data_IF_392642879311
#
_entry.id   IF_392642879311
#
_cell.length_a   1.000
_cell.length_b   1.000
_cell.length_c   1.000
_cell.angle_alpha   90.00
_cell.angle_beta   90.00
_cell.angle_gamma   90.00
#
_symmetry.space_group_name_H-M   'P 1'
#
loop_
_entity.id
_entity.type
_entity.pdbx_description
1 polymer ?
#
# COMPACT_ATOMS: atom_id res chain seq x y z
N UNK A 1 21.92 6.02 -11.21
CA UNK A 1 21.14 5.33 -10.16
C UNK A 1 21.60 4.36 -9.80
N UNK A 2 21.50 4.26 -8.55
CA UNK A 2 22.24 2.71 -7.96
C UNK A 2 21.14 2.06 -7.16
N UNK A 3 21.29 0.93 -6.38
CA UNK A 3 20.57 0.25 -5.90
C UNK A 3 21.71 -0.21 -4.25
N UNK A 4 20.48 -0.15 -3.10
CA UNK A 4 21.35 -0.09 -1.89
C UNK A 4 21.12 -2.20 -1.63
N UNK A 5 19.38 -2.01 -2.03
CA UNK A 5 19.49 -3.54 -1.18
C UNK A 5 20.55 -4.93 -1.47
N UNK A 6 21.57 -4.48 -2.17
CA UNK A 6 22.53 -5.32 -2.41
C UNK A 6 23.47 -5.12 -0.69
N UNK A 7 23.27 -3.82 -0.16
CA UNK A 7 24.48 -4.39 1.12
C UNK A 7 23.28 -4.35 2.09
N UNK A 8 22.26 -4.57 2.35
CA UNK A 8 21.27 -5.17 3.28
C UNK A 8 20.13 -6.14 3.72
N UNK A 9 20.13 -5.66 2.08
CA UNK A 9 18.86 -6.81 1.76
C UNK A 9 17.19 -5.81 1.51
N UNK A 10 16.30 -6.65 1.37
CA UNK A 10 15.31 -6.17 1.24
C UNK A 10 14.15 -6.33 3.02
N UNK A 11 14.42 -4.98 3.36
CA UNK A 11 13.99 -4.82 4.75
C UNK A 11 12.27 -4.32 4.80
N UNK A 12 11.65 -4.74 3.57
CA UNK A 12 10.34 -5.09 3.44
C UNK A 12 9.54 -3.24 3.61
N UNK A 13 8.96 -2.94 4.63
CA UNK A 13 8.35 -1.36 4.78
C UNK A 13 9.14 -0.21 5.40
N UNK A 14 10.39 -1.00 5.68
CA UNK A 14 11.18 0.07 6.11
C UNK A 14 12.53 0.07 5.18
N UNK A 15 12.54 -0.30 3.84
CA UNK A 15 13.15 -0.24 2.62
C UNK A 15 13.29 1.42 2.84
N UNK A 16 12.19 1.95 2.26
CA UNK A 16 12.01 3.48 1.92
C UNK A 16 12.60 4.05 3.11
N UNK A 17 12.55 4.28 3.59
CA UNK A 17 13.05 5.16 5.06
C UNK A 17 15.07 4.35 5.22
N UNK A 18 14.77 3.53 5.19
CA UNK A 18 16.63 3.30 5.56
C UNK A 18 17.30 3.63 4.21
N UNK A 19 16.67 3.33 3.03
CA UNK A 19 17.41 3.86 1.61
C UNK A 19 17.28 5.45 1.67
N UNK A 20 16.36 6.06 2.22
CA UNK A 20 16.53 7.41 2.33
C UNK A 20 17.35 8.37 3.09
N UNK A 21 17.46 7.20 4.93
CA UNK A 21 18.56 7.73 5.63
C UNK A 21 19.61 7.85 5.08
N UNK A 22 19.82 6.81 4.23
CA UNK A 22 21.52 6.69 3.51
C UNK A 22 21.61 7.57 2.04
N UNK A 23 20.76 8.06 1.37
CA UNK A 23 20.52 9.10 0.47
C UNK A 23 20.95 10.38 1.12
N UNK A 24 20.53 10.52 2.26
CA UNK A 24 20.72 11.87 3.03
C UNK A 24 22.38 11.90 3.38
N UNK A 25 22.66 10.76 4.03
CA UNK A 25 24.12 10.85 3.86
C UNK A 25 25.37 10.86 2.71
N UNK A 26 24.56 10.21 1.61
CA UNK A 26 25.23 10.13 0.89
C UNK A 26 25.36 11.94 0.20
N UNK A 27 24.90 12.82 0.20
CA UNK A 27 24.28 13.81 -0.15
C UNK A 27 25.10 14.73 0.69
N UNK A 28 25.08 14.84 2.03
CA UNK A 28 26.38 15.38 3.21
C UNK A 28 27.78 14.99 2.94
N UNK A 29 28.20 13.95 2.88
CA UNK A 29 29.20 13.37 2.63
C UNK A 29 29.71 13.61 0.90
N UNK A 30 29.00 13.51 -0.19
CA UNK A 30 29.42 13.78 -1.47
C UNK A 30 29.72 12.55 -2.13
N UNK A 31 28.89 11.40 -1.34
CA UNK A 31 29.63 9.77 -1.95
C UNK A 31 28.39 8.99 -2.01
N UNK A 32 28.88 8.99 -3.80
CA UNK A 32 27.13 7.91 -4.22
C UNK A 32 28.22 6.87 -4.01
N UNK A 33 27.20 5.80 -3.44
CA UNK A 33 27.35 3.98 -3.67
C UNK A 33 26.96 3.51 -4.66
N UNK A 34 27.96 2.88 -4.85
CA UNK A 34 27.92 1.85 -5.92
C UNK A 34 26.74 0.86 -5.81
N UNK A 35 26.18 0.34 -6.80
CA UNK A 35 25.15 -1.14 -6.79
C UNK A 35 26.31 -2.13 -6.88
N UNK A 36 26.04 -2.91 -5.71
CA UNK A 36 27.13 -4.16 -5.02
C UNK A 36 26.48 -4.95 -6.31
N UNK A 37 27.25 -5.71 -6.72
CA UNK A 37 27.41 -7.14 -7.75
C UNK A 37 26.25 -6.80 -8.87
N UNK A 38 26.55 -5.56 -9.34
CA UNK A 38 26.07 -4.84 -10.69
C UNK A 38 27.12 -5.32 -11.58
N UNK A 39 26.63 -6.27 -12.43
CA UNK A 39 27.63 -6.42 -13.94
C UNK A 39 27.38 -6.08 -15.44
N UNK A 40 25.55 -6.01 -15.56
CA UNK A 40 25.38 -5.56 -16.73
C UNK A 40 23.77 -5.26 -16.62
N UNK A 41 23.15 -4.28 -17.51
CA UNK A 41 21.78 -3.97 -17.43
C UNK A 41 20.93 -4.83 -17.88
N UNK A 42 20.20 -5.19 -17.18
CA UNK A 42 18.83 -5.59 -17.38
C UNK A 42 17.57 -5.40 -17.78
N UNK A 43 17.90 -4.15 -18.19
CA UNK A 43 16.45 -3.09 -18.88
C UNK A 43 16.38 -3.00 -19.85
N UNK A 44 15.69 -2.88 -20.79
CA UNK A 44 15.37 -2.50 -22.31
C UNK A 44 15.72 -1.25 -22.64
N UNK A 45 15.30 -0.05 -21.51
CA UNK A 45 16.12 1.45 -21.99
C UNK A 45 17.18 1.71 -21.41
N UNK A 46 18.26 2.42 -22.14
CA UNK A 46 19.63 2.56 -21.24
C UNK A 46 19.52 3.87 -19.91
N UNK A 47 20.15 2.90 -18.92
CA UNK A 47 20.51 3.92 -17.64
C UNK A 47 21.37 3.59 -17.30
N UNK A 48 21.89 4.84 -16.62
CA UNK A 48 22.97 5.13 -16.23
C UNK A 48 23.82 4.61 -14.48
N UNK A 49 23.79 3.30 -14.64
CA UNK A 49 23.95 2.45 -13.08
C UNK A 49 25.49 2.86 -12.70
N UNK A 50 25.17 3.36 -11.19
CA UNK A 50 27.02 3.45 -10.64
C UNK A 50 27.13 2.01 -10.27
N UNK A 51 28.54 1.76 -11.11
CA UNK A 51 29.01 0.32 -10.05
C UNK A 51 30.06 0.34 -9.45
N UNK A 52 30.10 1.34 -9.02
CA UNK A 52 31.30 1.56 -8.07
C UNK A 52 31.39 2.58 -7.64
N UNK A 53 31.86 2.87 -6.04
CA UNK A 53 31.73 4.48 -5.52
C UNK A 53 31.94 5.50 -5.89
N UNK A 54 31.73 6.94 -6.08
CA UNK A 54 32.39 7.89 -6.55
C UNK A 54 32.44 8.89 -5.29
N UNK A 55 32.94 9.63 -5.41
CA UNK A 55 33.43 11.33 -4.55
C UNK A 55 32.55 11.77 -5.74
N UNK A 56 31.48 12.33 -5.66
CA UNK A 56 30.52 13.66 -6.32
C UNK A 56 29.85 14.58 -5.74
N UNK A 57 29.83 15.79 -6.01
CA UNK A 57 29.17 17.24 -5.63
C UNK A 57 27.61 16.72 -5.94
N UNK A 58 27.15 16.64 -4.99
CA UNK A 58 25.45 16.35 -4.81
C UNK A 58 24.83 17.33 -4.44
N UNK A 59 23.82 18.22 -4.85
CA UNK A 59 22.70 19.21 -4.39
C UNK A 59 21.50 18.21 -4.08
N UNK A 60 21.24 17.44 -4.98
CA UNK A 60 19.99 16.84 -4.91
C UNK A 60 19.92 15.76 -5.00
N UNK A 61 19.47 14.72 -4.44
CA UNK A 61 18.82 13.40 -4.58
C UNK A 61 17.38 13.20 -4.75
N UNK A 62 17.16 11.81 -5.68
CA UNK A 62 15.42 11.65 -5.63
C UNK A 62 15.47 9.98 -5.61
N UNK A 63 14.82 9.77 -4.51
CA UNK A 63 14.22 8.40 -3.96
C UNK A 63 13.64 8.00 -4.41
N UNK A 64 13.19 6.90 -5.19
CA UNK A 64 11.82 5.95 -5.23
C UNK A 64 11.46 5.01 -4.80
N UNK A 65 10.07 4.42 -4.13
CA UNK A 65 9.69 3.19 -3.83
C UNK A 65 8.92 2.52 -4.59
N UNK A 66 8.69 1.42 -4.42
CA UNK A 66 7.42 0.76 -5.58
C UNK A 66 6.64 -0.41 -4.73
N UNK A 67 5.88 -0.10 -4.17
CA UNK A 67 5.56 -1.40 -2.80
C UNK A 67 4.28 -2.50 -3.84
N UNK A 68 4.44 -3.43 -3.47
CA UNK A 68 3.17 -4.24 -4.07
C UNK A 68 1.90 -3.40 -3.70
N UNK A 69 0.94 -4.15 -4.61
CA UNK A 69 -0.44 -2.91 -4.88
C UNK A 69 -0.63 -1.93 -5.51
N UNK A 70 0.76 -1.87 -6.30
CA UNK A 70 0.75 -0.77 -7.06
C UNK A 70 1.04 0.73 -6.00
N UNK A 71 1.27 0.49 -5.07
CA UNK A 71 2.15 1.80 -4.15
C UNK A 71 3.48 2.41 -5.02
N UNK A 72 3.42 3.23 -5.75
CA UNK A 72 4.52 4.33 -6.01
C UNK A 72 4.89 5.80 -5.40
N UNK A 73 6.06 5.42 -4.66
CA UNK A 73 6.40 6.94 -4.21
C UNK A 73 7.51 7.71 -4.12
N UNK A 74 7.98 8.93 -4.53
CA UNK A 74 9.34 9.47 -5.03
C UNK A 74 9.17 10.67 -3.92
N UNK A 75 10.08 11.28 -3.36
CA UNK A 75 11.14 11.72 -2.45
C UNK A 75 11.67 12.81 -3.17
N UNK A 76 12.04 14.01 -3.19
CA UNK A 76 13.16 14.61 -3.18
C UNK A 76 13.79 15.37 -2.35
N UNK A 77 15.33 14.68 -1.79
CA UNK A 77 15.96 15.56 -1.08
C UNK A 77 17.07 15.88 -1.25
N UNK A 78 17.16 17.40 -0.86
CA UNK A 78 18.28 18.34 -1.05
C UNK A 78 18.61 19.11 -0.05
N UNK A 79 20.18 19.33 0.32
CA UNK A 79 20.87 19.89 0.78
C UNK A 79 20.55 21.46 1.33
N UNK A 80 20.00 21.23 2.79
CA UNK A 80 19.77 22.91 2.88
C UNK A 80 20.37 24.60 2.30
N UNK A 81 21.22 24.28 1.88
CA UNK A 81 21.90 25.62 0.68
C UNK A 81 20.95 25.53 -0.24
N UNK A 82 20.57 24.66 -0.89
CA UNK A 82 19.88 25.08 -2.08
C UNK A 82 18.04 24.53 -1.79
N UNK A 83 17.47 24.85 -0.69
CA UNK A 83 16.40 24.26 -0.57
C UNK A 83 15.50 25.56 -0.85
N UNK A 84 14.81 25.90 -1.18
CA UNK A 84 13.98 27.03 -1.76
C UNK A 84 12.90 26.62 -0.66
N UNK A 85 12.25 28.03 0.20
CA UNK A 85 11.41 28.14 1.39
C UNK A 85 10.09 27.40 0.84
N UNK A 86 9.26 26.41 0.94
CA UNK A 86 7.99 25.96 -0.02
C UNK A 86 7.14 27.20 0.87
N UNK A 87 6.42 27.65 0.23
CA UNK A 87 5.11 28.31 -0.12
C UNK A 87 4.26 27.43 0.88
N UNK A 88 4.26 27.06 2.48
CA UNK A 88 3.38 26.57 2.59
C UNK A 88 1.66 27.45 2.55
N UNK A 89 0.97 26.67 1.50
CA UNK A 89 -0.28 26.82 1.90
C UNK A 89 -0.95 26.27 2.52
N UNK A 90 -1.39 26.82 3.80
CA UNK A 90 -2.84 26.43 4.47
C UNK A 90 -3.62 26.50 4.29
N UNK A 91 -4.03 25.34 3.56
CA UNK A 91 -5.58 25.18 3.26
C UNK A 91 -6.45 24.25 4.06
N UNK A 92 -7.47 25.23 5.29
CA UNK A 92 -8.06 24.18 5.90
C UNK A 92 -9.14 24.30 4.95
N UNK A 93 -9.27 22.52 4.29
CA UNK A 93 -10.32 21.60 3.78
C UNK A 93 -11.40 21.22 5.11
N UNK A 94 -12.51 21.60 4.96
CA UNK A 94 -13.56 21.22 5.85
C UNK A 94 -13.81 19.78 5.20
N UNK A 95 -13.80 18.54 5.77
CA UNK A 95 -14.34 16.78 5.60
C UNK A 95 -15.43 17.20 6.26
N UNK A 96 -16.80 16.17 4.98
CA UNK A 96 -17.48 16.12 5.68
C UNK A 96 -18.34 14.58 5.47
N UNK A 97 -18.40 14.05 5.97
CA UNK A 97 -19.26 12.71 5.84
C UNK A 97 -19.90 12.67 4.69
N UNK A 98 -19.97 12.10 3.53
CA UNK A 98 -21.05 11.90 2.55
C UNK A 98 -21.64 10.35 2.61
N UNK A 99 -21.43 9.52 2.99
CA UNK A 99 -21.56 8.05 2.90
C UNK A 99 -20.94 7.58 4.13
N UNK A 100 -21.85 6.27 4.71
CA UNK A 100 -21.18 5.07 5.30
C UNK A 100 -21.33 3.68 5.32
N UNK A 101 -20.57 2.92 5.02
CA UNK A 101 -21.15 1.98 4.74
C UNK A 101 -20.25 0.66 6.44
N UNK A 102 -21.41 0.02 7.09
CA UNK A 102 -20.53 -1.05 8.08
C UNK A 102 -21.22 -2.21 7.74
N UNK A 103 -20.26 -3.24 8.04
CA UNK A 103 -20.43 -4.52 8.14
C UNK A 103 -20.00 -5.45 9.51
N UNK A 104 -21.19 -5.78 10.15
CA UNK A 104 -21.41 -6.37 11.20
C UNK A 104 -22.26 -7.56 11.48
N UNK A 105 -22.02 -8.47 11.99
CA UNK A 105 -23.06 -9.76 12.39
C UNK A 105 -23.89 -10.46 10.94
N UNK A 106 -22.97 -10.60 10.03
CA UNK A 106 -23.34 -10.87 8.66
C UNK A 106 -24.66 -10.24 7.92
N UNK A 107 -24.14 -8.16 8.87
CA UNK A 107 -25.74 -7.53 8.26
C UNK A 107 -24.52 -6.80 7.60
N UNK A 108 -24.68 -6.13 6.26
CA UNK A 108 -24.25 -4.67 5.43
C UNK A 108 -25.45 -3.68 5.67
N UNK A 109 -24.99 -2.74 6.24
CA UNK A 109 -25.64 -1.12 6.42
C UNK A 109 -24.76 -0.38 5.79
N UNK A 110 -26.08 0.99 4.98
CA UNK A 110 -25.16 1.96 4.28
C UNK A 110 -26.23 2.86 4.91
N UNK A 111 -25.95 3.67 5.39
CA UNK A 111 -26.23 4.95 6.19
C UNK A 111 -26.59 4.74 7.17
N UNK A 112 -26.71 3.81 7.78
CA UNK A 112 -27.41 3.30 9.11
C UNK A 112 -28.66 2.60 8.68
N UNK A 113 -29.09 2.08 7.31
CA UNK A 113 -30.07 1.49 6.87
C UNK A 113 -28.92 -0.11 6.24
N UNK A 114 -30.12 -1.15 6.79
CA UNK A 114 -29.49 -2.36 6.41
C UNK A 114 -30.08 -2.64 4.55
N UNK A 115 -29.12 -2.66 3.72
CA UNK A 115 -29.21 -2.78 2.43
C UNK A 115 -28.62 -4.00 1.78
N UNK A 116 -28.08 -5.72 3.10
CA UNK A 116 -27.79 -6.46 2.46
C UNK A 116 -27.45 -7.97 4.27
N UNK A 117 -28.36 -8.51 3.92
CA UNK A 117 -28.30 -9.54 5.09
C UNK A 117 -27.95 -11.30 4.64
N UNK A 118 -27.08 -11.87 5.31
CA UNK A 118 -27.62 -12.84 4.83
C UNK A 118 -27.71 -14.09 6.19
N UNK A 119 -28.23 -15.28 6.11
CA UNK A 119 -27.83 -16.41 7.11
C UNK A 119 -26.69 -16.97 7.21
N UNK A 120 -25.96 -16.97 6.36
CA UNK A 120 -23.83 -17.71 5.77
C UNK A 120 -23.97 -17.96 7.62
N UNK A 121 -23.07 -19.33 7.59
CA UNK A 121 -22.59 -19.89 9.17
C UNK A 121 -21.57 -18.77 9.43
N UNK A 122 -21.04 -18.46 8.55
CA UNK A 122 -19.18 -17.93 8.53
C UNK A 122 -19.08 -16.57 7.66
N UNK A 123 -18.34 -16.09 7.81
CA UNK A 123 -17.51 -14.39 6.86
C UNK A 123 -17.40 -15.02 5.61
N UNK A 124 -16.82 -15.89 5.42
CA UNK A 124 -16.34 -16.77 3.93
C UNK A 124 -17.75 -16.88 3.08
N UNK A 125 -18.65 -17.36 3.26
CA UNK A 125 -19.93 -17.05 2.66
C UNK A 125 -20.55 -15.58 2.79
N UNK A 126 -20.68 -15.41 3.55
CA UNK A 126 -21.44 -13.88 3.89
C UNK A 126 -21.24 -12.94 2.83
N UNK A 127 -19.30 -12.80 3.30
CA UNK A 127 -18.98 -12.09 2.49
C UNK A 127 -18.61 -11.68 0.78
N UNK A 128 -18.86 -13.52 0.50
CA UNK A 128 -19.25 -14.02 -1.03
C UNK A 128 -20.45 -13.55 -1.70
N UNK A 129 -21.57 -13.95 -0.59
CA UNK A 129 -23.30 -13.63 -0.96
C UNK A 129 -23.20 -11.99 -1.01
N UNK A 130 -22.83 -11.35 0.05
CA UNK A 130 -22.36 -9.83 -0.27
C UNK A 130 -21.64 -9.19 -1.42
N UNK A 131 -20.59 -9.89 -1.98
CA UNK A 131 -20.10 -9.33 -3.10
C UNK A 131 -21.02 -9.82 -4.49
N UNK A 132 -21.70 -10.83 -4.32
CA UNK A 132 -22.58 -11.09 -5.78
C UNK A 132 -23.58 -10.14 -5.49
N UNK A 133 -24.28 -9.70 -4.20
CA UNK A 133 -24.90 -8.69 -4.41
C UNK A 133 -24.81 -7.14 -4.80
N UNK A 134 -23.31 -6.69 -5.04
CA UNK A 134 -23.37 -5.55 -5.68
C UNK A 134 -23.46 -5.65 -7.05
N UNK A 135 -23.33 -6.84 -7.89
CA UNK A 135 -23.20 -7.70 -9.21
C UNK A 135 -22.08 -7.66 -9.30
N UNK A 136 -21.07 -7.68 -8.69
CA UNK A 136 -19.87 -8.47 -8.85
C UNK A 136 -18.99 -9.30 -9.73
N UNK A 137 -18.24 -9.12 -10.56
CA UNK A 137 -17.97 -9.97 -11.82
C UNK A 137 -16.45 -10.20 -11.71
N UNK A 138 -15.89 -9.66 -10.68
CA UNK A 138 -14.11 -9.83 -10.70
C UNK A 138 -13.77 -11.50 -10.11
N UNK A 139 -13.24 -12.23 -10.99
CA UNK A 139 -12.64 -13.84 -10.35
C UNK A 139 -11.79 -13.39 -9.55
N UNK A 140 -10.56 -12.46 -9.93
CA UNK A 140 -9.55 -12.28 -8.36
C UNK A 140 -10.49 -11.88 -7.24
N UNK A 141 -11.17 -11.96 -6.95
CA UNK A 141 -12.02 -11.48 -5.67
C UNK A 141 -12.14 -12.97 -4.89
N UNK A 142 -12.27 -14.09 -5.47
CA UNK A 142 -12.62 -15.20 -5.04
C UNK A 142 -11.25 -15.83 -4.41
N UNK A 143 -10.11 -14.89 -5.05
CA UNK A 143 -8.45 -15.93 -4.27
C UNK A 143 -8.17 -14.74 -3.46
N UNK A 144 -8.51 -13.30 -2.77
CA UNK A 144 -8.46 -12.62 -1.74
C UNK A 144 -8.48 -13.16 -0.69
N UNK A 145 -7.54 -12.58 0.15
CA UNK A 145 -7.86 -13.22 1.73
C UNK A 145 -9.15 -12.03 2.37
N UNK A 146 -9.67 -12.45 3.52
CA UNK A 146 -10.44 -12.05 4.13
C UNK A 146 -10.49 -10.26 4.40
N UNK A 147 -9.19 -9.85 4.44
CA UNK A 147 -9.29 -8.49 4.82
C UNK A 147 -9.21 -7.80 3.23
N UNK A 148 -8.71 -8.46 1.97
CA UNK A 148 -8.95 -7.70 1.03
C UNK A 148 -10.46 -7.95 0.36
N UNK A 149 -11.00 -8.92 0.50
CA UNK A 149 -12.45 -9.45 0.77
C UNK A 149 -13.79 -8.30 1.22
N UNK A 150 -13.01 -7.65 2.74
CA UNK A 150 -14.18 -7.18 3.50
C UNK A 150 -14.16 -5.83 2.72
N UNK A 151 -12.90 -5.13 3.09
CA UNK A 151 -12.64 -3.87 2.10
C UNK A 151 -13.10 -3.45 1.00
N UNK A 152 -12.36 -4.35 -0.19
CA UNK A 152 -13.27 -4.07 -1.36
C UNK A 152 -14.58 -4.72 -1.46
N UNK A 153 -15.31 -5.11 -0.70
CA UNK A 153 -17.38 -5.57 -0.67
C UNK A 153 -17.19 -4.12 -0.51
N UNK A 154 -17.25 -3.69 1.18
CA UNK A 154 -17.16 -2.10 1.59
C UNK A 154 -17.48 -0.80 1.05
N UNK A 155 -16.18 -0.79 -0.29
CA UNK A 155 -15.73 0.23 -1.26
C UNK A 155 -16.26 -0.30 -2.76
N UNK A 156 -16.94 -1.43 -2.76
CA UNK A 156 -18.11 -1.53 -3.54
C UNK A 156 -19.42 -1.22 -3.54
N UNK A 157 -19.89 -0.91 -2.50
CA UNK A 157 -21.23 -0.51 -2.09
C UNK A 157 -20.99 0.80 -1.73
N UNK A 158 -20.27 1.55 -1.27
CA UNK A 158 -19.43 2.87 -0.81
C UNK A 158 -19.35 3.47 -2.42
N UNK A 159 -19.06 3.19 -3.43
CA UNK A 159 -18.39 3.62 -4.52
C UNK A 159 -19.67 3.66 -5.63
N UNK A 160 -20.51 3.15 -5.22
CA UNK A 160 -22.13 2.14 -6.21
C UNK A 160 -22.26 3.59 -6.96
N UNK A 161 -22.33 3.44 -8.12
CA UNK A 161 -23.28 4.75 -9.15
C UNK A 161 -22.73 6.16 -8.66
N UNK A 162 -21.01 6.26 -7.58
CA UNK A 162 -20.69 7.26 -8.02
C UNK A 162 -19.43 7.83 -8.81
N UNK A 163 -19.98 8.88 -9.33
CA UNK A 163 -18.88 9.69 -10.32
C UNK A 163 -17.84 10.14 -9.48
N UNK A 164 -16.34 10.30 -9.87
CA UNK A 164 -15.14 11.05 -9.32
C UNK A 164 -13.81 10.99 -9.75
N UNK A 165 -13.29 11.86 -9.99
CA UNK A 165 -11.77 11.28 -10.30
C UNK A 165 -10.57 11.14 -10.08
N UNK A 166 -9.62 9.78 -10.58
CA UNK A 166 -9.42 8.78 -10.42
C UNK A 166 -8.52 9.76 -9.35
N UNK A 167 -7.94 10.61 -10.01
CA UNK A 167 -6.46 11.29 -9.22
C UNK A 167 -7.17 12.43 -7.99
N UNK A 168 -8.40 12.90 -7.77
CA UNK A 168 -8.96 13.61 -6.89
C UNK A 168 -9.38 12.68 -5.64
N UNK A 169 -9.56 10.84 -5.94
CA UNK A 169 -9.68 10.17 -4.09
C UNK A 169 -8.57 9.37 -3.98
N UNK A 170 -8.37 9.83 -2.52
CA UNK A 170 -7.58 8.97 -1.87
C UNK A 170 -8.00 7.79 -0.79
N UNK A 171 -6.83 6.69 -0.80
CA UNK A 171 -7.74 5.86 0.12
C UNK A 171 -6.89 5.96 1.62
N UNK A 172 -7.24 6.00 2.84
CA UNK A 172 -7.18 5.69 4.22
C UNK A 172 -7.44 4.15 4.41
N UNK A 173 -6.55 3.30 5.03
CA UNK A 173 -7.24 2.16 5.54
C UNK A 173 -6.53 2.23 6.89
N UNK A 174 -6.95 1.69 7.93
CA UNK A 174 -6.44 1.72 9.35
C UNK A 174 -6.97 0.47 9.73
N UNK A 175 -6.36 -0.47 10.78
CA UNK A 175 -6.56 -1.41 10.96
C UNK A 175 -5.63 -1.95 13.07
N UNK A 176 -6.38 -3.09 13.39
CA UNK A 176 -5.18 -2.93 14.41
C UNK A 176 -3.93 -4.13 14.72
N UNK A 177 -4.23 -4.87 13.50
CA UNK A 177 -3.54 -6.46 13.05
C UNK A 177 -2.87 -6.46 11.72
N UNK A 178 -2.85 -5.58 11.29
CA UNK A 178 -2.00 -5.75 9.65
C UNK A 178 -3.08 -6.64 8.94
N UNK A 179 -2.41 -7.89 8.44
CA UNK A 179 -2.75 -8.96 7.70
C UNK A 179 -2.51 -10.02 8.59
N UNK A 180 -2.30 -10.13 9.90
CA UNK A 180 -2.34 -11.33 10.91
C UNK A 180 -2.98 -11.82 10.35
N UNK A 181 -4.01 -12.61 10.35
CA UNK A 181 -4.67 -13.66 9.89
C UNK A 181 -4.11 -14.40 8.77
N UNK A 182 -3.47 -13.74 7.57
CA UNK A 182 -3.07 -14.13 6.60
C UNK A 182 -1.92 -14.55 6.88
N UNK A 183 -1.15 -13.58 8.02
CA UNK A 183 0.37 -14.27 8.08
C UNK A 183 0.03 -15.61 9.00
N UNK A 184 -0.57 -15.63 10.04
CA UNK A 184 -0.72 -16.96 10.54
C UNK A 184 -0.74 -18.19 9.56
N UNK A 185 -1.95 -18.03 8.92
CA UNK A 185 -2.35 -19.01 7.75
C UNK A 185 -0.71 -19.09 6.76
N UNK A 186 -0.03 -18.34 6.34
CA UNK A 186 1.14 -18.63 5.58
C UNK A 186 1.87 -19.46 6.22
N UNK A 187 2.24 -18.79 7.75
CA UNK A 187 3.25 -19.34 8.61
C UNK A 187 3.30 -20.84 8.91
N UNK A 188 1.79 -21.03 8.91
CA UNK A 188 1.34 -23.04 9.39
C UNK A 188 1.26 -23.41 8.06
N UNK A 189 1.37 -23.45 6.61
CA UNK A 189 1.31 -23.60 5.49
C UNK A 189 3.44 -24.21 5.58
N UNK A 190 3.65 -22.99 5.90
CA UNK A 190 5.39 -23.72 6.11
C UNK A 190 5.58 -24.71 7.25
N UNK A 191 5.24 -24.58 8.59
CA UNK A 191 5.68 -25.26 9.43
C UNK A 191 5.22 -26.74 9.55
N UNK A 192 3.96 -26.69 8.66
CA UNK A 192 3.57 -28.27 8.36
C UNK A 192 3.80 -29.03 7.05
N UNK A 193 3.80 -28.12 6.20
CA UNK A 193 4.73 -29.13 4.75
C UNK A 193 6.11 -28.29 4.33
N UNK A 194 6.73 -27.67 5.20
CA UNK A 194 7.97 -27.27 4.61
C UNK A 194 8.16 -26.02 3.71
N UNK A 195 9.33 -25.36 3.98
CA UNK A 195 9.94 -24.22 3.04
C UNK A 195 9.31 -24.05 1.46
N UNK A 196 8.73 -25.39 1.00
CA UNK A 196 8.92 -25.50 -0.68
C UNK A 196 7.81 -25.78 -1.02
N UNK A 197 6.52 -25.38 -0.01
CA UNK A 197 5.07 -25.32 0.27
C UNK A 197 4.64 -23.30 0.52
N UNK A 198 5.67 -22.76 0.25
CA UNK A 198 5.53 -21.31 0.52
C UNK A 198 4.87 -20.63 -0.48
N UNK A 199 3.37 -20.12 -0.51
CA UNK A 199 2.55 -20.20 -1.67
C UNK A 199 2.76 -18.39 -2.04
N UNK A 200 3.52 -17.89 -3.37
CA UNK A 200 3.19 -16.73 -3.53
C UNK A 200 1.91 -16.34 -3.91
N UNK A 201 0.72 -16.76 -3.52
CA UNK A 201 -0.24 -16.60 -3.27
C UNK A 201 -1.31 -16.39 -2.37
N UNK A 202 -0.39 -16.59 -1.20
CA UNK A 202 -0.44 -16.26 -0.08
C UNK A 202 0.32 -15.42 0.29
N UNK A 203 1.51 -15.34 0.39
CA UNK A 203 2.49 -14.43 0.10
C UNK A 203 1.95 -12.68 0.19
N UNK A 204 1.55 -12.81 -0.80
CA UNK A 204 1.11 -11.25 -1.37
C UNK A 204 0.08 -10.84 -0.47
N UNK A 205 -0.29 -11.26 0.13
CA UNK A 205 -1.89 -10.76 0.93
C UNK A 205 -1.06 -11.04 2.80
N UNK A 206 -0.19 -11.19 2.74
CA UNK A 206 0.01 -10.67 3.59
C UNK A 206 0.68 -9.84 3.94
N UNK A 207 0.99 -8.73 3.34
CA UNK A 207 1.11 -7.21 2.70
C UNK A 207 -0.20 -6.69 3.13
N UNK A 208 -0.36 -5.94 4.27
CA UNK A 208 -1.47 -5.24 4.80
C UNK A 208 -2.23 -3.90 3.36
N UNK A 209 -1.31 -3.46 2.53
CA UNK A 209 -1.60 -2.38 1.55
C UNK A 209 -1.84 -2.71 0.48
N UNK A 210 -2.01 -4.37 0.52
CA UNK A 210 -2.73 -5.06 -0.69
C UNK A 210 -4.10 -4.78 -1.33
N UNK A 211 -4.87 -4.83 0.05
CA UNK A 211 -6.28 -4.45 0.42
C UNK A 211 -6.42 -3.20 -0.30
N UNK A 212 -5.28 -1.81 -0.57
CA UNK A 212 -5.18 -0.69 -0.58
C UNK A 212 -5.29 -0.47 -2.58
N UNK A 213 -4.54 -1.63 -2.37
CA UNK A 213 -4.24 -1.96 -4.44
C UNK A 213 -4.85 -1.94 -5.08
N UNK A 214 -5.78 -3.35 -4.45
CA UNK A 214 -6.83 -4.06 -4.78
C UNK A 214 -7.99 -3.10 -4.78
N UNK A 215 -8.62 -2.17 -4.15
CA UNK A 215 -9.35 -1.42 -4.55
C UNK A 215 -9.14 -0.25 -5.72
N UNK A 216 -7.40 0.24 -5.60
CA UNK A 216 -7.21 1.36 -6.45
C UNK A 216 -7.43 0.70 -8.33
N UNK A 217 -6.78 -0.23 -8.13
CA UNK A 217 -7.11 -1.48 -9.55
C UNK A 217 -8.15 -1.50 -9.72
N UNK A 218 -9.15 -1.77 -9.06
CA UNK A 218 -10.60 -1.96 -9.42
C UNK A 218 -11.21 -0.14 -10.06
N UNK A 219 -11.17 0.63 -8.99
CA UNK A 219 -11.82 1.85 -8.90
C UNK A 219 -11.02 2.86 -10.03
N UNK A 220 -9.78 2.26 -10.78
CA UNK A 220 -9.04 2.97 -11.14
C UNK A 220 -8.38 4.30 -10.23
N UNK A 221 -8.77 4.35 -9.04
CA UNK A 221 -8.11 5.53 -8.69
C UNK A 221 -6.81 5.17 -8.31
N UNK A 222 -6.35 6.75 -8.66
CA UNK A 222 -4.73 7.78 -8.85
C UNK A 222 -4.59 8.31 -7.84
N UNK A 223 -5.07 8.67 -6.51
CA UNK A 223 -4.74 9.68 -5.50
C UNK A 223 -3.79 8.55 -4.64
N UNK A 224 -3.67 9.47 -3.29
CA UNK A 224 -3.10 8.63 -2.09
C UNK A 224 -3.54 8.15 -1.75
N UNK A 225 -2.84 6.73 -1.46
CA UNK A 225 -3.39 5.35 -0.20
C UNK A 225 -2.12 5.41 0.90
N UNK A 226 -2.76 5.11 1.96
CA UNK A 226 -2.17 4.53 3.13
C UNK A 226 -2.99 3.72 4.04
N UNK A 227 -2.18 3.05 4.62
CA UNK A 227 -2.43 1.65 5.33
C UNK A 227 -1.70 1.88 6.60
N UNK A 228 -2.68 2.18 7.83
CA UNK A 228 -2.17 2.29 8.99
C UNK A 228 -2.54 1.37 9.94
N UNK A 229 -1.46 1.05 11.25
CA UNK A 229 -1.37 0.14 12.11
C UNK A 229 -1.99 1.23 13.04
N UNK A 230 -2.51 1.56 13.41
CA UNK A 230 -3.18 1.64 15.02
C UNK A 230 -3.65 0.49 15.98
N UNK A 231 -3.33 0.54 17.52
CA UNK A 231 -4.03 -0.34 18.31
C UNK A 231 -5.61 0.02 18.44
N UNK A 232 -5.82 1.41 18.47
CA UNK A 232 -7.05 2.02 18.47
C UNK A 232 -7.55 2.85 17.62
N UNK A 233 -8.59 2.87 17.09
CA UNK A 233 -8.80 3.88 15.89
C UNK A 233 -9.17 5.41 16.42
N UNK A 234 -8.66 6.59 16.00
CA UNK A 234 -8.92 7.55 16.82
C UNK A 234 -8.87 8.46 15.79
N UNK A 235 -9.94 9.20 15.44
CA UNK A 235 -10.49 9.81 14.01
C UNK A 235 -9.76 11.31 13.79
N UNK A 236 -9.52 11.77 14.92
CA UNK A 236 -8.65 13.11 15.33
C UNK A 236 -7.19 13.03 14.29
N UNK A 237 -6.60 11.69 15.17
CA UNK A 237 -5.42 11.92 14.25
C UNK A 237 -5.35 11.74 12.97
N UNK A 238 -6.63 11.07 12.30
CA UNK A 238 -6.69 11.04 10.68
C UNK A 238 -7.12 12.00 9.79
N UNK A 239 -7.53 12.86 10.55
CA UNK A 239 -7.93 14.50 9.73
C UNK A 239 -6.51 15.59 9.94
N UNK A 240 -5.76 15.03 10.89
CA UNK A 240 -4.18 15.47 10.25
C UNK A 240 -3.20 15.52 9.11
#
# INVERSE_FOLDING_TARGET
VHSLKSYFGHTLGASGVIESIICIHELKENVLFGTLGYEKPGVSMPILVQADHQEIPMKHCIKTASGFGGCNAAIVLTLPAYQKQPSRVQSSVTVHTTATVSIENSCLSMNGETVFSSSAPNFAQFIREAYKNTGGSNMKFYKMDDLCKLGYTAVEYLLKEKNFQPEEVGILLVNAAASLNTDIRHQMIINQEGDHAASPTVFVYTLPNVVAGEICIRHKIQGENTFIIEKEFDADKLEE
#
